data_IF_564635279151
#
_entry.id   IF_564635279151
#
_cell.length_a   1.000
_cell.length_b   1.000
_cell.length_c   1.000
_cell.angle_alpha   90.00
_cell.angle_beta   90.00
_cell.angle_gamma   90.00
#
_symmetry.space_group_name_H-M   'P 1'
#
loop_
_entity.id
_entity.type
_entity.pdbx_description
1 polymer ?
#
# COMPACT_ATOMS: atom_id res chain seq x y z
N UNK A 1 24.70 -10.13 1.73
CA UNK A 1 25.67 -10.84 2.41
C UNK A 1 26.14 -11.84 1.47
N UNK A 2 25.43 -12.88 1.59
CA UNK A 2 25.64 -13.72 0.89
C UNK A 2 26.04 -13.67 -0.42
N UNK A 3 25.32 -12.34 -1.33
CA UNK A 3 25.79 -12.58 -2.76
C UNK A 3 27.11 -11.67 -3.33
N UNK A 4 27.29 -10.81 -2.14
CA UNK A 4 28.43 -10.34 -2.50
C UNK A 4 29.78 -11.17 -2.00
N UNK A 5 29.80 -12.66 -0.85
CA UNK A 5 30.46 -13.40 -0.76
C UNK A 5 30.69 -14.21 -1.96
N UNK A 6 29.64 -14.68 -2.62
CA UNK A 6 29.52 -15.37 -4.25
C UNK A 6 30.27 -14.64 -5.02
N UNK A 7 30.15 -13.39 -5.33
CA UNK A 7 30.90 -12.59 -6.22
C UNK A 7 32.33 -12.54 -6.45
N UNK A 8 32.65 -12.71 -5.12
CA UNK A 8 34.29 -12.69 -4.75
C UNK A 8 34.93 -14.34 -4.56
N UNK A 9 34.20 -15.08 -4.63
CA UNK A 9 34.29 -16.50 -4.35
C UNK A 9 35.20 -17.11 -6.27
N UNK A 10 35.70 -18.23 -6.00
CA UNK A 10 36.15 -18.96 -7.07
C UNK A 10 34.89 -19.92 -7.08
N UNK A 11 33.77 -19.19 -7.71
CA UNK A 11 32.91 -20.08 -8.13
C UNK A 11 32.62 -20.14 -9.43
N UNK A 12 31.46 -21.23 -10.01
CA UNK A 12 31.26 -21.91 -11.23
C UNK A 12 30.36 -20.23 -11.32
N UNK A 13 30.70 -19.81 -13.01
CA UNK A 13 30.41 -18.77 -13.62
C UNK A 13 28.47 -18.75 -13.58
N UNK A 14 27.96 -19.50 -13.74
CA UNK A 14 26.14 -19.95 -13.25
C UNK A 14 25.84 -19.11 -11.78
N UNK A 15 26.79 -19.32 -10.99
CA UNK A 15 25.95 -19.25 -9.82
C UNK A 15 26.78 -17.27 -9.62
N UNK A 16 27.99 -17.39 -10.16
CA UNK A 16 28.31 -15.84 -10.01
C UNK A 16 27.36 -15.26 -10.95
N UNK A 17 26.54 -15.54 -12.16
CA UNK A 17 25.65 -14.93 -12.97
C UNK A 17 24.29 -14.60 -11.90
N UNK A 18 23.53 -15.67 -11.05
CA UNK A 18 22.89 -15.23 -9.96
C UNK A 18 23.19 -14.36 -9.37
N UNK A 19 24.26 -14.18 -8.36
CA UNK A 19 24.62 -13.24 -7.46
C UNK A 19 24.67 -12.06 -7.99
N UNK A 20 25.07 -12.03 -9.03
CA UNK A 20 25.15 -10.35 -9.60
C UNK A 20 23.38 -9.95 -10.23
N UNK A 21 22.57 -10.62 -10.75
CA UNK A 21 21.53 -10.63 -10.38
C UNK A 21 20.44 -10.37 -9.23
N UNK A 22 21.01 -11.10 -8.42
CA UNK A 22 20.24 -10.87 -7.08
C UNK A 22 20.96 -8.88 -6.62
N UNK A 23 22.07 -9.36 -6.66
CA UNK A 23 22.42 -8.05 -5.84
C UNK A 23 22.37 -6.72 -7.06
N UNK A 24 22.06 -6.97 -8.01
CA UNK A 24 21.46 -6.06 -9.48
C UNK A 24 20.22 -5.57 -8.85
N UNK A 25 19.30 -6.43 -8.74
CA UNK A 25 18.01 -6.54 -7.81
C UNK A 25 17.82 -5.72 -6.67
N UNK A 26 18.60 -6.04 -5.82
CA UNK A 26 18.74 -5.45 -4.32
C UNK A 26 18.97 -4.15 -4.37
N UNK A 27 20.13 -3.24 -5.25
CA UNK A 27 20.37 -1.88 -5.41
C UNK A 27 19.50 -1.38 -6.20
N UNK A 28 18.81 -2.27 -7.51
CA UNK A 28 17.76 -1.08 -8.26
C UNK A 28 15.98 -1.29 -7.85
N UNK A 29 16.02 -1.80 -7.00
CA UNK A 29 14.34 -2.18 -6.11
C UNK A 29 14.13 -0.72 -5.39
N UNK A 30 14.77 -0.18 -4.40
CA UNK A 30 14.79 0.90 -4.01
C UNK A 30 14.57 2.05 -4.74
N UNK A 31 15.17 2.37 -5.34
CA UNK A 31 15.08 3.34 -6.53
C UNK A 31 13.92 3.20 -7.22
N UNK A 32 12.62 3.95 -7.16
CA UNK A 32 11.18 4.55 -7.60
C UNK A 32 10.38 3.72 -7.03
N UNK A 33 10.53 2.65 -5.75
CA UNK A 33 9.44 2.26 -4.69
C UNK A 33 9.64 3.36 -3.47
N UNK A 34 8.74 3.19 -3.02
CA UNK A 34 8.28 3.92 -1.57
C UNK A 34 8.41 2.50 -0.20
N UNK A 35 9.43 1.36 -0.97
CA UNK A 35 9.95 0.18 0.35
C UNK A 35 11.25 0.66 0.67
N UNK A 36 11.05 0.58 1.79
CA UNK A 36 12.18 0.74 3.06
C UNK A 36 13.15 -0.51 2.72
N UNK A 37 13.89 -0.26 3.08
CA UNK A 37 15.41 -1.23 2.91
C UNK A 37 14.80 -2.55 3.43
N UNK A 38 13.79 -2.76 4.49
CA UNK A 38 13.66 -4.14 4.90
C UNK A 38 12.55 -4.59 3.66
N UNK A 39 11.86 -4.41 3.42
CA UNK A 39 11.13 -4.42 2.00
C UNK A 39 11.85 -5.13 0.85
N UNK A 40 13.29 -4.60 0.56
CA UNK A 40 14.31 -5.05 -0.56
C UNK A 40 14.48 -6.55 -0.72
N UNK A 41 14.60 -6.86 0.43
CA UNK A 41 14.70 -8.39 0.92
C UNK A 41 14.15 -9.32 0.44
N UNK A 42 12.70 -9.35 0.68
CA UNK A 42 10.89 -10.06 0.09
C UNK A 42 10.85 -10.52 -0.77
N UNK A 43 11.08 -9.41 -1.98
CA UNK A 43 10.69 -9.63 -3.19
C UNK A 43 11.95 -9.95 -4.09
N UNK A 44 13.19 -9.79 -3.25
CA UNK A 44 14.46 -10.66 -3.83
C UNK A 44 14.58 -12.05 -3.35
N UNK A 45 13.51 -12.12 -2.79
CA UNK A 45 13.71 -13.70 -1.79
C UNK A 45 14.21 -15.16 -2.43
N UNK A 46 13.52 -15.15 -3.91
CA UNK A 46 13.58 -16.22 -5.11
C UNK A 46 14.82 -16.12 -5.59
N UNK A 47 15.64 -15.41 -5.55
CA UNK A 47 17.51 -15.40 -6.45
C UNK A 47 17.99 -15.61 -4.74
N UNK A 48 17.75 -14.99 -3.62
CA UNK A 48 18.95 -14.50 -2.90
C UNK A 48 18.63 -15.95 -1.72
N UNK A 49 17.19 -16.52 -1.91
CA UNK A 49 17.54 -17.59 -1.00
C UNK A 49 18.13 -18.84 -1.50
N UNK A 50 17.96 -19.30 -2.70
CA UNK A 50 18.83 -20.23 -3.54
C UNK A 50 20.72 -20.28 -3.02
N UNK A 51 21.15 -18.51 -2.80
CA UNK A 51 22.51 -18.39 -2.69
C UNK A 51 22.87 -18.62 -1.48
N UNK A 52 21.87 -18.26 -0.85
CA UNK A 52 22.24 -18.53 0.96
C UNK A 52 22.08 -20.27 1.00
N UNK A 53 20.93 -20.62 0.42
CA UNK A 53 21.37 -22.48 0.79
C UNK A 53 22.45 -23.12 0.40
N UNK A 54 22.85 -22.80 -1.18
CA UNK A 54 24.27 -23.23 -1.16
C UNK A 54 25.52 -22.49 -0.39
N UNK A 55 25.78 -21.24 -0.30
CA UNK A 55 26.38 -20.78 0.86
C UNK A 55 26.94 -21.61 1.76
N UNK A 56 25.91 -22.00 2.54
CA UNK A 56 25.06 -22.69 3.70
C UNK A 56 25.92 -23.73 3.97
N UNK A 57 25.55 -24.46 2.30
CA UNK A 57 25.94 -25.76 2.34
C UNK A 57 27.46 -26.11 2.25
N UNK A 58 27.83 -24.92 1.49
CA UNK A 58 29.43 -25.02 1.68
C UNK A 58 30.45 -24.94 2.76
N UNK A 59 29.49 -23.73 3.69
CA UNK A 59 30.43 -23.59 5.06
C UNK A 59 30.04 -24.99 6.23
N UNK A 60 28.89 -25.65 5.94
CA UNK A 60 28.84 -26.53 6.58
C UNK A 60 30.27 -28.12 6.02
N UNK A 61 29.99 -28.24 5.18
CA UNK A 61 31.33 -29.14 4.69
C UNK A 61 32.38 -28.49 5.02
N UNK A 62 32.62 -27.26 4.77
CA UNK A 62 34.35 -27.30 5.39
C UNK A 62 34.37 -27.02 6.71
N UNK A 63 33.43 -26.52 7.48
CA UNK A 63 33.35 -26.63 9.52
C UNK A 63 33.30 -28.60 9.70
N UNK A 64 32.50 -28.92 8.60
CA UNK A 64 32.86 -30.80 9.02
C UNK A 64 34.17 -31.35 9.16
N UNK A 65 35.11 -30.40 8.21
CA UNK A 65 36.31 -30.97 7.81
C UNK A 65 36.98 -30.46 8.46
N UNK A 66 37.04 -29.36 9.20
CA UNK A 66 38.10 -28.26 9.42
C UNK A 66 37.53 -28.49 11.49
N UNK A 67 36.81 -29.58 11.55
CA UNK A 67 36.45 -29.62 13.25
C UNK A 67 35.97 -31.21 13.35
N UNK A 68 36.20 -31.66 12.73
CA UNK A 68 35.47 -33.07 13.00
C UNK A 68 33.93 -33.36 12.96
N UNK A 69 33.15 -32.41 13.14
CA UNK A 69 31.80 -32.30 13.38
C UNK A 69 31.67 -33.58 12.11
N UNK A 70 29.84 -34.04 12.50
CA UNK A 70 29.49 -35.36 11.51
C UNK A 70 28.93 -33.82 10.51
N UNK A 71 29.17 -34.57 9.56
CA UNK A 71 28.27 -33.89 8.03
C UNK A 71 26.61 -34.09 8.38
N UNK A 72 26.58 -35.36 9.11
CA UNK A 72 25.15 -35.74 9.38
C UNK A 72 24.87 -35.00 10.26
N UNK A 73 25.06 -34.23 11.17
CA UNK A 73 24.53 -33.64 12.51
C UNK A 73 24.24 -32.20 12.20
N UNK A 74 25.58 -31.66 11.56
CA UNK A 74 25.58 -30.37 10.97
C UNK A 74 23.75 -30.07 9.59
N UNK A 75 23.78 -30.91 8.95
CA UNK A 75 22.74 -31.15 7.76
C UNK A 75 21.73 -31.68 8.19
N UNK A 76 21.13 -32.61 9.18
CA UNK A 76 19.99 -32.25 9.90
C UNK A 76 19.53 -31.17 10.69
N UNK A 77 20.27 -30.68 11.53
CA UNK A 77 20.47 -29.34 12.30
C UNK A 77 20.10 -28.29 11.25
N UNK A 78 20.71 -27.93 10.15
CA UNK A 78 20.29 -26.92 9.20
C UNK A 78 19.05 -27.04 8.77
N UNK A 79 18.64 -28.36 8.17
CA UNK A 79 17.44 -28.93 7.47
C UNK A 79 15.89 -28.38 8.63
N UNK A 80 16.27 -28.90 9.57
CA UNK A 80 15.42 -28.73 10.51
C UNK A 80 15.29 -27.12 11.25
N UNK A 81 16.44 -26.31 11.02
CA UNK A 81 16.08 -25.01 10.83
C UNK A 81 15.42 -24.15 9.65
N UNK A 82 15.69 -24.87 8.31
CA UNK A 82 15.30 -24.69 6.81
C UNK A 82 13.66 -24.59 7.35
N UNK A 83 13.10 -25.87 7.80
CA UNK A 83 12.04 -26.36 7.63
C UNK A 83 11.23 -25.13 8.76
N UNK A 84 11.93 -24.87 10.00
CA UNK A 84 11.34 -24.17 11.14
C UNK A 84 10.76 -22.51 10.48
N UNK A 85 11.82 -22.18 9.65
CA UNK A 85 12.07 -20.55 9.26
C UNK A 85 11.04 -20.72 7.98
N UNK A 86 10.66 -21.77 6.92
CA UNK A 86 9.56 -21.98 6.17
C UNK A 86 7.98 -22.21 6.86
N UNK A 87 7.69 -22.41 7.82
CA UNK A 87 6.81 -22.95 8.38
C UNK A 87 6.65 -21.56 9.34
N UNK A 88 7.46 -20.76 9.92
CA UNK A 88 7.13 -19.52 10.49
C UNK A 88 6.86 -18.72 9.18
N UNK A 89 7.41 -18.72 8.56
CA UNK A 89 7.20 -18.35 7.43
C UNK A 89 5.94 -17.74 6.32
N UNK A 90 5.75 -19.72 6.23
CA UNK A 90 3.95 -19.99 5.92
C UNK A 90 3.26 -19.45 7.11
N UNK A 91 3.02 -19.30 8.01
CA UNK A 91 2.38 -19.22 9.41
C UNK A 91 2.41 -17.72 9.39
N UNK A 92 3.32 -16.74 9.02
CA UNK A 92 2.74 -15.28 9.14
C UNK A 92 2.52 -14.83 7.71
N UNK A 93 2.56 -15.49 6.44
CA UNK A 93 2.07 -15.05 5.25
C UNK A 93 0.38 -15.58 5.40
N UNK A 94 0.09 -17.02 5.96
CA UNK A 94 -1.19 -17.15 6.19
C UNK A 94 -2.10 -16.50 6.91
N UNK A 95 -1.66 -16.31 8.44
CA UNK A 95 -2.25 -15.16 9.48
C UNK A 95 -2.32 -13.48 8.88
N UNK A 96 -1.54 -12.72 8.36
CA UNK A 96 -1.53 -11.21 7.88
C UNK A 96 -1.75 -11.06 7.13
N UNK A 97 -2.74 -10.50 6.96
CA UNK A 97 -2.81 -9.86 5.68
C UNK A 97 -1.90 -8.15 5.70
N UNK A 98 -1.60 -7.69 4.05
CA UNK A 98 -1.16 -6.62 4.06
C UNK A 98 -1.74 -5.37 3.78
N UNK A 99 -1.66 -4.48 4.57
CA UNK A 99 -2.39 -3.21 5.09
C UNK A 99 -3.90 -3.05 5.51
N UNK A 100 -3.98 -4.63 6.19
CA UNK A 100 -4.96 -4.57 7.03
C UNK A 100 -5.07 -5.44 8.32
N UNK A 101 -5.02 -4.79 9.14
CA UNK A 101 -4.97 -5.45 10.67
C UNK A 101 -5.23 -6.39 11.19
N UNK A 102 -5.16 -7.30 11.64
CA UNK A 102 -5.69 -8.55 12.53
C UNK A 102 -5.27 -10.06 11.69
N UNK A 103 -5.74 -11.07 12.45
CA UNK A 103 -5.57 -12.19 11.31
C UNK A 103 -6.69 -12.04 10.31
N UNK A 104 -5.52 -12.70 9.33
CA UNK A 104 -6.52 -12.90 7.82
C UNK A 104 -8.07 -14.27 8.04
N UNK A 105 -8.08 -14.94 8.94
CA UNK A 105 -9.00 -15.41 9.27
C UNK A 105 -10.01 -14.81 9.74
N UNK A 106 -9.80 -13.46 9.99
CA UNK A 106 -11.39 -12.96 10.85
C UNK A 106 -11.40 -11.87 9.63
N UNK A 107 -11.04 -11.92 8.47
CA UNK A 107 -11.35 -11.15 7.10
C UNK A 107 -12.34 -11.85 6.35
N UNK A 108 -13.96 -12.02 7.10
CA UNK A 108 -14.70 -12.63 6.46
C UNK A 108 -16.16 -11.52 5.90
N UNK A 109 -16.00 -10.22 6.02
CA UNK A 109 -17.00 -9.73 5.74
C UNK A 109 -16.76 -8.73 3.66
N UNK A 110 -17.51 -8.57 3.13
CA UNK A 110 -16.88 -8.16 2.08
C UNK A 110 -17.50 -7.13 1.73
N UNK A 111 -17.62 -6.34 1.04
CA UNK A 111 -18.64 -5.29 0.26
C UNK A 111 -19.33 -5.67 -0.73
N UNK A 112 -20.15 -5.26 -0.86
CA UNK A 112 -21.63 -5.61 -1.72
C UNK A 112 -21.38 -4.98 -3.00
N UNK A 113 -20.17 -5.01 -3.77
CA UNK A 113 -20.08 -4.06 -4.89
C UNK A 113 -19.36 -5.21 -6.44
N UNK A 114 -19.89 -4.89 -7.64
CA UNK A 114 -19.18 -5.60 -8.62
C UNK A 114 -17.61 -5.97 -8.51
N UNK A 115 -17.03 -4.76 -8.13
CA UNK A 115 -15.32 -4.51 -8.58
C UNK A 115 -14.94 -5.33 -7.18
N UNK A 116 -15.28 -5.71 -6.07
CA UNK A 116 -15.07 -5.86 -4.51
C UNK A 116 -15.52 -7.68 -4.78
N UNK A 117 -15.70 -7.88 -5.69
CA UNK A 117 -16.17 -9.40 -5.72
C UNK A 117 -15.36 -10.45 -5.17
N UNK A 118 -15.31 -11.22 -3.74
CA UNK A 118 -14.20 -11.92 -3.37
C UNK A 118 -13.08 -11.55 -2.44
N UNK A 119 -12.85 -10.22 -2.38
CA UNK A 119 -12.10 -9.36 -1.93
C UNK A 119 -13.03 -9.32 0.27
N UNK A 120 -11.77 -9.89 0.93
CA UNK A 120 -12.71 -10.11 2.39
C UNK A 120 -12.35 -9.10 2.98
N UNK A 121 -12.36 -8.43 4.12
CA UNK A 121 -12.00 -7.50 5.40
C UNK A 121 -11.96 -7.45 6.75
N UNK A 122 -11.76 -6.59 7.71
CA UNK A 122 -13.22 -6.34 8.80
C UNK A 122 -13.91 -5.78 9.15
N UNK A 123 -14.96 -6.21 9.82
CA UNK A 123 -16.19 -6.12 9.67
C UNK A 123 -16.57 -4.21 9.67
N UNK A 124 -15.40 -3.76 10.30
CA UNK A 124 -15.97 -2.04 10.11
C UNK A 124 -15.29 -1.40 8.70
N UNK A 125 -13.95 -2.27 8.37
CA UNK A 125 -13.83 -2.13 6.87
C UNK A 125 -15.42 -1.73 6.04
N UNK A 126 -15.47 -2.96 5.94
CA UNK A 126 -16.44 -3.54 5.08
C UNK A 126 -17.61 -2.68 5.44
N UNK A 127 -18.37 -2.33 6.60
CA UNK A 127 -19.57 -1.47 6.67
C UNK A 127 -18.75 -0.13 6.09
N UNK A 128 -17.89 0.84 6.68
CA UNK A 128 -17.39 2.41 6.58
C UNK A 128 -17.42 2.20 4.79
N UNK A 129 -16.69 0.90 4.31
CA UNK A 129 -16.56 1.24 2.58
C UNK A 129 -18.16 0.97 1.98
N UNK A 130 -18.92 0.18 2.55
CA UNK A 130 -20.24 0.04 2.18
C UNK A 130 -21.34 1.58 2.25
N UNK A 131 -21.12 1.60 2.96
CA UNK A 131 -21.84 3.30 3.27
C UNK A 131 -21.14 4.35 2.26
N UNK A 132 -20.14 4.46 2.29
CA UNK A 132 -19.29 5.59 1.60
C UNK A 132 -19.97 5.12 -0.29
N UNK A 133 -19.79 3.82 -0.32
CA UNK A 133 -20.62 3.76 -1.88
C UNK A 133 -21.39 3.46 -2.10
N UNK A 134 -22.19 3.64 -1.59
CA UNK A 134 -23.89 3.64 -1.45
C UNK A 134 -24.08 5.31 -1.18
N UNK A 135 -23.30 6.01 -0.10
CA UNK A 135 -23.70 6.85 -0.54
C UNK A 135 -23.17 7.78 -1.80
N UNK A 136 -22.21 7.36 -2.18
CA UNK A 136 -21.58 7.86 -3.70
C UNK A 136 -22.59 7.88 -4.99
N UNK A 137 -23.19 6.41 -4.65
CA UNK A 137 -24.08 6.20 -5.63
C UNK A 137 -24.97 6.99 -6.37
N UNK A 138 -25.22 7.81 -4.97
CA UNK A 138 -26.66 8.85 -5.27
C UNK A 138 -26.38 10.29 -6.13
N UNK A 139 -25.11 10.53 -5.90
CA UNK A 139 -24.54 11.72 -6.16
C UNK A 139 -23.65 11.39 -7.64
N UNK A 140 -23.30 10.41 -7.80
CA UNK A 140 -22.38 10.76 -9.24
C UNK A 140 -22.53 9.42 -9.93
N UNK A 141 -22.73 9.58 -10.96
CA UNK A 141 -22.41 8.85 -12.18
C UNK A 141 -21.15 8.21 -12.77
N UNK A 142 -21.25 7.00 -13.84
CA UNK A 142 -19.70 7.07 -14.39
C UNK A 142 -19.87 7.72 -15.44
N UNK A 143 -18.14 7.89 -15.21
CA UNK A 143 -17.53 9.00 -15.77
C UNK A 143 -17.88 10.55 -15.53
N UNK A 144 -18.02 11.11 -14.42
CA UNK A 144 -18.65 12.01 -13.93
C UNK A 144 -16.96 12.48 -13.07
N UNK A 145 -16.39 13.76 -13.09
CA UNK A 145 -15.69 14.37 -12.53
C UNK A 145 -15.89 14.29 -11.33
N UNK A 146 -14.92 13.36 -9.79
CA UNK A 146 -15.13 13.53 -8.54
C UNK A 146 -13.76 14.45 -8.00
N UNK A 147 -13.28 14.52 -6.84
CA UNK A 147 -12.02 15.54 -6.05
C UNK A 147 -12.11 14.20 -4.89
N UNK A 148 -11.65 13.28 -4.41
CA UNK A 148 -11.67 12.44 -3.45
C UNK A 148 -9.99 12.92 -3.18
N UNK A 149 -10.28 13.31 -2.03
CA UNK A 149 -9.11 13.80 -1.19
C UNK A 149 -9.07 13.28 0.21
N UNK A 150 -7.91 12.48 0.83
CA UNK A 150 -6.51 12.77 0.72
C UNK A 150 -6.22 11.10 0.28
N UNK A 151 -6.38 9.82 0.49
CA UNK A 151 -5.61 9.41 -0.13
C UNK A 151 -6.51 7.68 0.33
N UNK A 152 -7.68 7.82 -0.82
CA UNK A 152 -8.73 6.85 -1.37
C UNK A 152 -8.75 7.10 -2.26
N UNK A 153 -7.98 6.31 -3.65
CA UNK A 153 -7.66 7.06 -5.12
C UNK A 153 -8.87 5.44 -5.69
N UNK A 154 -9.15 4.35 -5.02
CA UNK A 154 -9.50 2.97 -5.15
C UNK A 154 -11.20 3.45 -5.21
N UNK A 155 -11.61 5.17 -4.64
CA UNK A 155 -13.02 5.10 -4.82
C UNK A 155 -13.13 5.84 -6.26
N UNK A 156 -11.89 6.52 -6.75
CA UNK A 156 -12.50 6.14 -8.42
C UNK A 156 -12.63 4.83 -9.27
N UNK A 157 -11.76 4.20 -8.91
CA UNK A 157 -11.74 2.72 -9.75
C UNK A 157 -13.68 2.51 -9.25
N UNK A 158 -14.00 2.61 -8.02
CA UNK A 158 -15.30 1.92 -7.57
C UNK A 158 -16.25 2.74 -8.10
N UNK A 159 -16.23 3.76 -8.18
CA UNK A 159 -17.46 4.42 -8.99
C UNK A 159 -17.47 4.74 -10.67
N UNK A 160 -16.20 4.61 -10.96
CA UNK A 160 -15.92 4.51 -12.36
C UNK A 160 -15.91 5.79 -12.76
N UNK A 161 -15.23 7.12 -12.11
CA UNK A 161 -15.59 8.65 -12.02
C UNK A 161 -13.94 8.50 -12.76
N UNK A 162 -13.96 9.64 -13.23
CA UNK A 162 -12.70 10.42 -13.19
C UNK A 162 -12.23 11.61 -12.53
N UNK A 163 -10.83 11.48 -11.79
CA UNK A 163 -9.66 12.55 -10.77
C UNK A 163 -10.02 13.79 -11.62
N UNK A 164 -10.45 14.96 -10.85
CA UNK A 164 -10.98 16.51 -11.20
C UNK A 164 -9.83 16.89 -11.18
N UNK A 165 -8.56 16.53 -10.29
CA UNK A 165 -7.50 17.06 -10.13
C UNK A 165 -6.18 16.43 -11.18
N UNK A 166 -6.67 15.78 -12.05
CA UNK A 166 -5.82 15.02 -12.81
C UNK A 166 -5.05 13.59 -12.41
N UNK A 167 -5.00 13.32 -11.19
CA UNK A 167 -4.48 12.60 -10.48
C UNK A 167 -5.53 12.04 -9.65
N UNK A 168 -5.70 10.46 -9.39
CA UNK A 168 -6.58 9.63 -8.63
C UNK A 168 -6.32 9.87 -7.40
N UNK A 169 -4.74 10.07 -6.95
CA UNK A 169 -4.15 9.83 -5.86
C UNK A 169 -3.43 11.20 -5.31
N UNK A 170 -4.53 12.44 -4.97
CA UNK A 170 -4.00 13.60 -3.76
C UNK A 170 -3.32 13.65 -3.17
N UNK A 171 -2.60 12.39 -2.49
CA UNK A 171 -1.79 12.22 -1.31
C UNK A 171 -0.48 12.58 -2.09
N UNK A 172 -0.27 12.58 -3.33
CA UNK A 172 1.15 12.31 -4.21
C UNK A 172 1.52 13.94 -4.07
N UNK A 173 0.48 14.67 -4.68
CA UNK A 173 0.63 16.29 -4.74
C UNK A 173 1.40 16.91 -3.20
N UNK A 174 2.39 17.74 -3.59
CA UNK A 174 2.22 18.92 -2.96
C UNK A 174 1.49 19.73 -2.96
N UNK A 175 1.69 20.91 -1.77
CA UNK A 175 0.85 22.11 -2.27
C UNK A 175 0.82 22.73 -3.40
N UNK A 176 1.95 22.89 -3.72
CA UNK A 176 2.04 23.92 -4.94
C UNK A 176 1.26 23.25 -6.44
N UNK A 177 1.91 21.94 -6.59
CA UNK A 177 1.00 20.94 -7.59
C UNK A 177 -0.44 20.83 -7.47
N UNK A 178 -0.83 20.60 -6.01
CA UNK A 178 -2.37 20.69 -6.02
C UNK A 178 -3.20 22.16 -6.14
N UNK A 179 -2.95 23.27 -6.11
CA UNK A 179 -2.92 24.60 -6.09
C UNK A 179 -3.02 24.33 -7.58
N UNK A 180 -1.90 24.06 -8.45
CA UNK A 180 -2.16 24.50 -10.02
C UNK A 180 -2.89 23.58 -10.49
N UNK A 181 -3.01 21.96 -10.46
CA UNK A 181 -4.21 21.02 -11.05
C UNK A 181 -5.40 21.81 -10.70
N UNK A 182 -6.06 22.17 -9.10
CA UNK A 182 -7.09 22.38 -9.01
C UNK A 182 -7.85 23.86 -9.88
N UNK A 183 -6.82 24.71 -10.15
CA UNK A 183 -6.99 26.15 -10.89
C UNK A 183 -6.84 25.60 -12.19
N UNK A 184 -6.10 24.44 -12.75
CA UNK A 184 -6.13 23.88 -14.04
C UNK A 184 -7.55 23.53 -14.33
N UNK A 185 -8.08 22.41 -13.70
CA UNK A 185 -9.29 22.03 -14.08
C UNK A 185 -10.61 22.60 -13.62
N UNK A 186 -10.30 23.88 -12.86
CA UNK A 186 -11.21 24.96 -13.24
C UNK A 186 -11.17 25.93 -14.09
N UNK A 187 -10.25 25.71 -15.11
CA UNK A 187 -10.38 26.18 -16.21
C UNK A 187 -10.82 25.49 -17.61
N UNK A 188 -10.35 24.56 -17.26
CA UNK A 188 -10.78 23.49 -18.72
C UNK A 188 -12.21 22.37 -18.27
N UNK A 189 -12.61 22.57 -17.19
CA UNK A 189 -13.87 21.83 -16.93
C UNK A 189 -14.89 22.84 -16.46
N UNK A 190 -15.72 22.40 -16.91
CA UNK A 190 -17.37 22.59 -17.24
C UNK A 190 -17.99 22.56 -16.18
N UNK A 191 -18.07 21.63 -14.92
CA UNK A 191 -18.94 21.45 -13.93
C UNK A 191 -17.81 21.21 -12.95
N UNK A 192 -18.24 21.82 -11.53
CA UNK A 192 -17.74 21.62 -10.18
C UNK A 192 -17.73 20.34 -9.76
N UNK A 193 -16.20 19.84 -9.10
CA UNK A 193 -16.68 18.19 -9.06
C UNK A 193 -17.47 17.74 -7.71
N UNK A 194 -18.18 16.45 -7.40
CA UNK A 194 -18.39 16.01 -6.17
C UNK A 194 -17.30 15.76 -5.54
N UNK A 195 -16.82 16.61 -4.05
CA UNK A 195 -15.71 16.07 -3.36
C UNK A 195 -16.26 15.33 -2.29
N UNK A 196 -14.96 14.48 -1.94
CA UNK A 196 -14.66 13.26 -0.73
C UNK A 196 -13.75 13.48 -0.35
N UNK A 197 -13.79 13.87 0.91
CA UNK A 197 -13.20 13.97 2.08
C UNK A 197 -12.96 12.69 2.85
N UNK A 198 -11.35 12.48 3.22
CA UNK A 198 -10.96 11.23 3.87
C UNK A 198 -10.80 12.05 5.28
N UNK A 199 -11.50 11.67 6.55
CA UNK A 199 -11.18 12.49 7.74
C UNK A 199 -10.15 11.25 8.54
N UNK A 200 -9.41 10.35 8.29
CA UNK A 200 -8.42 9.46 8.96
C UNK A 200 -7.07 8.92 8.36
N UNK A 201 -6.01 8.97 8.84
CA UNK A 201 -4.80 8.05 7.85
C UNK A 201 -5.49 6.72 7.97
N UNK A 202 -5.50 6.40 6.92
CA UNK A 202 -5.70 5.13 5.88
C UNK A 202 -4.54 4.08 5.46
N UNK A 203 -3.51 4.38 5.57
CA UNK A 203 -2.40 4.06 4.63
C UNK A 203 -1.50 2.52 5.64
N UNK A 204 -1.68 3.15 6.93
CA UNK A 204 -0.35 2.24 7.56
C UNK A 204 -1.24 1.37 9.06
N UNK A 205 -2.20 1.48 9.30
CA UNK A 205 -2.86 1.23 10.66
C UNK A 205 -4.14 0.91 11.05
N UNK A 206 -4.99 0.31 12.12
CA UNK A 206 -6.22 0.17 12.30
C UNK A 206 -6.93 1.47 12.00
N UNK A 207 -7.98 1.14 10.94
CA UNK A 207 -8.92 2.41 10.67
C UNK A 207 -9.18 2.59 12.21
N UNK A 208 -9.32 4.24 13.18
CA UNK A 208 -9.25 4.72 14.04
C UNK A 208 -10.92 4.26 14.48
N UNK A 209 -11.04 3.94 15.99
CA UNK A 209 -12.45 3.92 16.03
C UNK A 209 -13.38 4.77 15.64
N UNK A 210 -12.63 6.08 15.75
CA UNK A 210 -13.59 7.22 15.18
C UNK A 210 -12.70 7.94 14.71
N UNK A 211 -13.35 9.33 13.55
CA UNK A 211 -12.39 10.47 13.54
C UNK A 211 -12.17 11.52 14.53
N UNK A 212 -11.20 12.15 14.23
CA UNK A 212 -10.40 13.74 14.78
C UNK A 212 -10.96 14.73 13.56
N UNK A 213 -11.74 15.51 14.41
CA UNK A 213 -11.98 16.79 13.73
C UNK A 213 -10.37 17.84 13.68
N UNK A 214 -9.64 17.34 13.98
CA UNK A 214 -8.48 17.96 14.06
C UNK A 214 -7.34 16.79 13.10
N UNK A 215 -8.14 16.37 12.65
CA UNK A 215 -7.15 15.17 11.75
C UNK A 215 -6.91 16.14 10.35
N UNK A 216 -7.54 17.23 9.76
CA UNK A 216 -7.52 18.22 8.63
C UNK A 216 -6.46 19.11 9.74
N UNK A 217 -6.47 19.84 10.64
CA UNK A 217 -6.01 20.71 11.19
C UNK A 217 -4.05 20.14 11.52
N UNK A 218 -3.97 18.82 12.28
CA UNK A 218 -2.91 18.32 12.56
C UNK A 218 -1.98 17.97 12.14
N UNK A 219 -2.37 17.93 10.35
CA UNK A 219 -1.45 17.06 9.95
C UNK A 219 0.00 17.52 9.02
N UNK A 220 0.52 16.59 8.64
CA UNK A 220 1.65 17.25 7.71
C UNK A 220 1.54 17.78 6.68
N UNK A 221 -0.05 17.69 6.27
CA UNK A 221 -0.54 17.82 4.87
C UNK A 221 -1.16 19.26 5.39
N UNK A 222 -1.47 19.99 6.39
CA UNK A 222 -2.07 21.59 6.64
C UNK A 222 -1.79 22.16 5.81
N UNK A 223 -1.03 22.60 4.54
CA UNK A 223 -1.29 23.65 3.65
C UNK A 223 -1.87 23.31 2.33
N UNK A 224 -1.90 21.85 1.88
CA UNK A 224 -3.21 21.15 1.34
C UNK A 224 -4.38 21.09 1.86
N UNK A 225 -4.69 20.60 3.03
CA UNK A 225 -5.92 21.17 3.76
C UNK A 225 -6.35 22.08 3.67
N UNK A 226 -5.70 23.35 3.94
CA UNK A 226 -6.09 24.41 3.69
C UNK A 226 -6.68 25.26 2.15
N UNK A 227 -5.77 24.54 1.48
CA UNK A 227 -6.20 24.78 -0.10
C UNK A 227 -7.66 23.50 -0.39
N UNK A 228 -7.90 22.65 0.32
CA UNK A 228 -9.09 22.07 -0.04
C UNK A 228 -10.54 22.82 0.56
N UNK A 229 -10.19 23.55 1.98
CA UNK A 229 -11.06 24.19 2.01
C UNK A 229 -11.49 25.23 1.74
N UNK A 230 -10.20 25.87 0.98
CA UNK A 230 -10.17 27.39 0.24
C UNK A 230 -11.40 27.13 -1.03
N UNK A 231 -11.24 25.62 -1.47
CA UNK A 231 -11.90 25.40 -2.92
C UNK A 231 -13.21 25.20 -2.46
N UNK A 232 -13.92 24.30 -1.31
CA UNK A 232 -14.95 24.24 -0.71
C UNK A 232 -15.60 25.57 -0.35
N UNK A 233 -14.89 26.49 0.04
CA UNK A 233 -15.75 27.57 0.61
C UNK A 233 -15.69 28.64 -1.04
N UNK A 234 -14.94 28.72 -1.53
CA UNK A 234 -15.07 29.44 -2.85
C UNK A 234 -15.92 29.10 -3.96
N UNK A 235 -16.33 27.94 -3.64
CA UNK A 235 -17.34 27.50 -4.27
C UNK A 235 -18.68 27.43 -4.16
N UNK A 236 -19.06 27.44 -2.68
CA UNK A 236 -20.15 27.35 -2.13
C UNK A 236 -20.71 25.91 -1.90
N UNK A 237 -19.93 25.33 -1.20
CA UNK A 237 -19.67 23.51 -1.31
C UNK A 237 -20.90 23.65 -0.18
N UNK A 238 -21.36 22.53 0.17
CA UNK A 238 -22.51 22.27 1.32
C UNK A 238 -22.28 21.06 1.40
N UNK A 239 -22.08 20.24 2.50
CA UNK A 239 -22.14 19.23 3.16
C UNK A 239 -23.12 18.07 3.39
N UNK A 240 -23.32 17.93 2.44
CA UNK A 240 -24.61 16.82 2.34
C UNK A 240 -24.15 15.35 3.27
N UNK A 241 -23.62 14.33 3.60
CA UNK A 241 -23.13 13.36 4.15
C UNK A 241 -21.63 13.16 4.59
N UNK A 242 -22.26 12.58 6.08
CA UNK A 242 -21.05 11.34 6.52
C UNK A 242 -21.39 10.73 7.23
N UNK A 243 -20.70 9.78 7.34
CA UNK A 243 -20.15 8.59 8.28
C UNK A 243 -19.03 8.43 9.11
N UNK A 244 -18.66 9.89 9.47
CA UNK A 244 -17.14 10.29 10.41
C UNK A 244 -16.36 9.58 9.78
N UNK A 245 -15.99 8.90 8.73
CA UNK A 245 -14.22 8.22 8.07
C UNK A 245 -14.83 9.55 6.96
N UNK A 246 -15.78 9.95 5.92
CA UNK A 246 -15.72 10.17 5.23
C UNK A 246 -16.53 11.50 4.85
N UNK A 247 -16.79 12.63 4.34
CA UNK A 247 -17.99 13.51 4.51
C UNK A 247 -17.91 13.46 2.42
N UNK A 248 -18.78 13.70 2.02
CA UNK A 248 -19.34 14.14 0.31
C UNK A 248 -20.07 15.52 0.57
N UNK A 249 -19.29 16.35 -0.55
CA UNK A 249 -19.97 17.74 -0.55
C UNK A 249 -20.19 18.03 -2.07
N UNK A 250 -21.28 18.48 -2.18
CA UNK A 250 -21.55 19.08 -3.21
C UNK A 250 -21.59 20.62 -3.21
N UNK A 251 -21.49 21.02 -4.75
CA UNK A 251 -21.61 22.89 -4.90
C UNK A 251 -23.24 23.00 -4.54
N UNK A 252 -23.10 24.00 -4.05
CA UNK A 252 -24.66 24.83 -3.89
C UNK A 252 -24.42 25.33 -5.02
N UNK A 253 -25.35 24.74 -6.92
CA UNK A 253 -26.23 25.18 -7.80
C UNK A 253 -27.29 26.41 -7.14
N UNK A 254 -26.77 27.76 -7.43
CA UNK A 254 -27.47 28.85 -7.78
C UNK A 254 -28.77 28.77 -8.83
N UNK A 255 -29.98 28.35 -8.06
CA UNK A 255 -31.50 27.63 -8.90
C UNK A 255 -31.46 29.32 -10.04
#
# INVERSE_FOLDING_TARGET
LATVLFLLWKEPSSIKTVALAAGMLLVIQPLGSDGAVDLVGRFSMFLTLPLVVAYSEKEVRELSVSRGISNRILRKTGSILLILFVCLSVQRHVSYTYFDQGSRFKKIYSVDHLFLRGIYTSQKRASVSQEVLSALDRYVSEGDYTLIYDNSPMLHYLTQTKPYAYNPWLYLYDKDLLQEALSRAGRERQALPVVVLQKFKGLWIDWPDGYSDDYMANDANKGKNLLINRFLHKNKYLKIWTNGYYEIWLPKYEK
#
